data_IF_586514218829
#
_entry.id   IF_586514218829
#
_cell.length_a   1.000
_cell.length_b   1.000
_cell.length_c   1.000
_cell.angle_alpha   90.00
_cell.angle_beta   90.00
_cell.angle_gamma   90.00
#
_symmetry.space_group_name_H-M   'P 1'
#
loop_
_entity.id
_entity.type
_entity.pdbx_description
1 polymer ?
#
# COMPACT_ATOMS: atom_id res chain seq x y z
N UNK A 1 13.83 -36.18 4.06
CA UNK A 1 13.46 -35.14 3.23
C UNK A 1 12.36 -33.84 3.65
N UNK A 2 12.92 -33.04 3.33
CA UNK A 2 12.23 -30.86 3.63
C UNK A 2 11.44 -30.53 2.47
N UNK A 3 10.13 -31.10 2.89
CA UNK A 3 9.27 -30.39 2.16
C UNK A 3 9.00 -29.03 2.09
N UNK A 4 9.68 -28.49 0.71
CA UNK A 4 9.79 -27.46 0.39
C UNK A 4 8.69 -26.61 0.09
N UNK A 5 7.98 -25.48 1.14
CA UNK A 5 7.12 -24.56 1.67
C UNK A 5 7.33 -23.67 0.33
N UNK A 6 6.13 -23.88 -0.47
CA UNK A 6 5.78 -23.00 -1.57
C UNK A 6 5.78 -21.84 -1.14
N UNK A 7 6.41 -20.50 -1.25
CA UNK A 7 6.61 -18.93 -1.20
C UNK A 7 5.44 -18.64 -1.57
N UNK A 8 4.67 -18.39 -0.64
CA UNK A 8 3.64 -17.28 -1.24
C UNK A 8 4.60 -16.00 -1.72
N UNK A 9 3.63 -15.47 -3.16
CA UNK A 9 4.18 -14.73 -3.56
C UNK A 9 3.59 -13.35 -2.71
N UNK A 10 4.82 -12.68 -1.94
CA UNK A 10 4.54 -11.40 -1.14
C UNK A 10 4.22 -10.35 -1.92
N UNK A 11 3.77 -9.55 -2.76
CA UNK A 11 3.74 -8.55 -3.12
C UNK A 11 2.31 -7.90 -3.98
N UNK A 12 1.35 -8.79 -4.55
CA UNK A 12 0.11 -8.25 -5.35
C UNK A 12 -0.93 -8.05 -4.05
N UNK A 13 -1.26 -7.27 -3.26
CA UNK A 13 -2.63 -7.18 -2.64
C UNK A 13 -3.34 -6.87 -3.99
N UNK A 14 -3.64 -8.09 -4.58
CA UNK A 14 -5.24 -8.51 -5.62
C UNK A 14 -6.06 -8.37 -4.60
N UNK A 15 -6.81 -6.87 -4.21
CA UNK A 15 -8.41 -7.04 -3.86
C UNK A 15 -8.58 -7.88 -2.93
N UNK A 16 -9.01 -7.51 -1.28
CA UNK A 16 -9.42 -8.49 -0.27
C UNK A 16 -10.32 -9.15 -0.62
N UNK A 17 -10.94 -9.28 -1.47
CA UNK A 17 -12.31 -10.23 -1.52
C UNK A 17 -12.38 -11.77 -0.58
N UNK A 18 -10.91 -11.57 0.04
CA UNK A 18 -10.97 -12.52 1.44
C UNK A 18 -11.33 -12.39 2.76
N UNK A 19 -11.57 -11.18 3.08
CA UNK A 19 -12.06 -10.92 4.85
C UNK A 19 -13.55 -10.85 4.89
N UNK A 20 -14.14 -11.46 4.52
CA UNK A 20 -15.92 -11.67 4.76
C UNK A 20 -16.03 -13.27 4.02
N UNK A 21 -15.51 -13.33 2.67
CA UNK A 21 -16.48 -14.99 2.02
C UNK A 21 -16.10 -15.61 2.19
N UNK A 22 -15.04 -16.45 3.03
CA UNK A 22 -14.48 -17.52 3.45
C UNK A 22 -14.40 -18.59 2.46
N UNK A 23 -13.82 -18.04 1.27
CA UNK A 23 -13.23 -18.86 0.09
C UNK A 23 -11.92 -18.19 -0.28
N UNK A 24 -11.41 -18.85 -0.20
CA UNK A 24 -9.64 -18.07 -1.00
C UNK A 24 -9.61 -18.22 -2.32
N UNK A 25 -9.82 -17.22 -3.03
CA UNK A 25 -9.29 -17.47 -4.71
C UNK A 25 -8.20 -18.07 -4.93
N UNK A 26 -8.00 -19.20 -5.86
CA UNK A 26 -6.85 -20.11 -5.91
C UNK A 26 -6.26 -18.99 -7.29
N UNK A 27 -4.81 -19.08 -7.25
CA UNK A 27 -4.26 -17.83 -8.19
C UNK A 27 -2.77 -18.78 -8.69
N UNK A 28 -2.38 -18.82 -9.83
CA UNK A 28 -1.38 -19.28 -10.47
C UNK A 28 -0.66 -18.20 -11.46
N UNK A 29 0.65 -18.18 -11.25
CA UNK A 29 1.34 -16.85 -11.75
C UNK A 29 1.71 -17.41 -13.20
N UNK A 30 1.77 -17.42 -14.22
CA UNK A 30 2.20 -17.63 -15.65
C UNK A 30 2.61 -16.34 -16.36
N UNK A 31 3.95 -15.93 -17.08
CA UNK A 31 4.69 -15.19 -17.53
C UNK A 31 4.36 -14.00 -16.31
N UNK A 32 4.34 -14.28 -15.51
CA UNK A 32 4.55 -12.74 -14.61
C UNK A 32 2.99 -12.18 -14.19
N UNK A 33 2.40 -12.57 -14.64
CA UNK A 33 0.39 -12.46 -15.36
C UNK A 33 -0.31 -13.15 -13.97
N UNK A 34 -1.20 -12.64 -13.40
CA UNK A 34 -1.69 -13.71 -12.63
C UNK A 34 -3.09 -14.00 -13.18
N UNK A 35 -3.16 -15.60 -12.61
CA UNK A 35 -4.35 -16.22 -13.52
C UNK A 35 -5.26 -17.04 -12.06
N UNK A 36 -6.09 -16.58 -12.10
CA UNK A 36 -7.54 -17.30 -11.54
C UNK A 36 -8.14 -17.95 -11.22
N UNK A 37 -9.17 -18.82 -10.36
CA UNK A 37 -9.74 -19.54 -11.36
C UNK A 37 -11.13 -19.23 -11.06
N UNK A 38 -11.79 -19.03 -12.40
CA UNK A 38 -13.14 -18.89 -12.68
C UNK A 38 -14.31 -18.51 -11.74
N UNK A 39 -13.96 -20.16 -11.35
CA UNK A 39 -15.02 -20.58 -10.29
C UNK A 39 -15.00 -20.01 -9.07
N UNK A 40 -13.59 -19.79 -8.24
CA UNK A 40 -13.94 -19.22 -7.05
C UNK A 40 -14.15 -17.85 -7.12
N UNK A 41 -13.43 -17.11 -8.08
CA UNK A 41 -14.26 -15.67 -8.51
C UNK A 41 -15.51 -15.53 -8.57
N UNK A 42 -16.46 -16.18 -9.44
CA UNK A 42 -17.63 -16.14 -9.22
C UNK A 42 -17.95 -16.32 -7.72
N UNK A 43 -18.03 -17.05 -7.09
CA UNK A 43 -18.41 -17.76 -6.14
C UNK A 43 -17.93 -16.22 -4.94
N UNK A 44 -17.03 -15.44 -4.62
CA UNK A 44 -16.68 -14.19 -4.13
C UNK A 44 -17.56 -12.93 -4.57
N UNK A 45 -17.23 -12.69 -6.06
CA UNK A 45 -18.18 -11.95 -7.15
C UNK A 45 -20.03 -11.98 -6.25
N UNK A 46 -20.20 -13.25 -5.60
CA UNK A 46 -21.84 -13.72 -5.63
C UNK A 46 -22.59 -13.87 -6.93
N UNK A 47 -21.39 -14.29 -8.01
CA UNK A 47 -22.25 -14.74 -9.26
C UNK A 47 -22.59 -15.97 -9.60
N UNK A 48 -23.52 -16.67 -9.83
CA UNK A 48 -23.85 -18.05 -10.36
C UNK A 48 -23.35 -18.63 -11.15
N UNK A 49 -22.25 -19.29 -10.90
CA UNK A 49 -21.72 -20.42 -11.97
C UNK A 49 -22.06 -21.27 -13.04
N UNK A 50 -22.25 -21.12 -14.28
CA UNK A 50 -23.11 -21.95 -15.16
C UNK A 50 -22.17 -21.98 -16.19
N UNK A 51 -22.47 -22.55 -17.54
CA UNK A 51 -21.91 -23.13 -18.23
C UNK A 51 -21.11 -21.89 -19.72
N UNK A 52 -22.65 -20.58 -19.56
CA UNK A 52 -22.76 -19.63 -20.05
C UNK A 52 -21.63 -18.38 -19.65
N UNK A 53 -21.21 -18.44 -18.38
CA UNK A 53 -20.64 -17.64 -17.55
C UNK A 53 -19.28 -16.89 -18.09
N UNK A 54 -18.74 -17.32 -18.74
CA UNK A 54 -17.38 -17.22 -19.59
C UNK A 54 -17.81 -16.32 -21.11
N UNK A 55 -18.86 -16.34 -21.42
CA UNK A 55 -19.36 -16.65 -23.26
C UNK A 55 -18.44 -15.57 -23.33
N UNK A 56 -19.18 -14.24 -23.07
CA UNK A 56 -18.67 -13.10 -23.23
C UNK A 56 -17.17 -12.41 -22.61
N UNK A 57 -15.69 -13.25 -22.26
CA UNK A 57 -14.78 -13.11 -22.02
C UNK A 57 -14.04 -13.57 -23.21
N UNK A 58 -13.34 -12.61 -23.73
CA UNK A 58 -12.22 -12.98 -24.91
C UNK A 58 -11.72 -14.62 -24.45
N UNK A 59 -11.54 -15.26 -25.73
CA UNK A 59 -10.16 -16.21 -25.58
C UNK A 59 -9.12 -16.17 -24.97
N UNK A 60 -8.37 -15.26 -25.51
CA UNK A 60 -7.03 -14.61 -24.76
C UNK A 60 -6.95 -14.53 -23.28
N UNK A 61 -8.45 -14.18 -22.62
CA UNK A 61 -8.72 -13.64 -21.25
C UNK A 61 -8.94 -15.07 -19.93
N UNK A 62 -9.14 -16.14 -21.09
CA UNK A 62 -10.14 -17.11 -20.39
C UNK A 62 -9.05 -18.71 -20.82
N UNK A 63 -8.86 -19.39 -20.05
CA UNK A 63 -8.10 -20.88 -20.26
C UNK A 63 -8.12 -21.78 -19.37
N UNK A 64 -7.80 -23.24 -19.49
CA UNK A 64 -7.68 -23.92 -18.61
C UNK A 64 -5.78 -23.74 -17.82
N UNK A 65 -5.71 -23.78 -16.54
CA UNK A 65 -4.63 -24.07 -16.13
C UNK A 65 -4.25 -24.73 -14.89
N UNK A 66 -3.15 -25.49 -14.68
CA UNK A 66 -2.92 -26.39 -13.79
C UNK A 66 -3.09 -26.25 -12.22
N UNK A 67 -3.34 -26.76 -11.50
CA UNK A 67 -2.99 -26.29 -10.05
C UNK A 67 -3.49 -27.66 -9.19
N UNK A 68 -2.74 -27.60 -8.27
CA UNK A 68 -2.33 -28.48 -7.19
C UNK A 68 -3.41 -28.62 -6.34
N UNK A 69 -4.16 -29.54 -6.36
CA UNK A 69 -5.24 -29.59 -4.96
C UNK A 69 -4.99 -30.69 -4.37
N UNK A 70 -5.36 -31.05 -3.66
CA UNK A 70 -5.95 -32.64 -2.50
C UNK A 70 -5.88 -33.45 -3.39
N UNK A 71 -6.65 -33.75 -4.43
CA UNK A 71 -6.99 -34.41 -5.41
C UNK A 71 -5.82 -34.46 -6.67
N UNK A 72 -4.38 -33.98 -6.51
CA UNK A 72 -3.80 -33.54 -7.65
C UNK A 72 -3.80 -33.03 -8.40
N UNK A 73 -3.01 -32.80 -9.51
CA UNK A 73 -3.02 -31.84 -10.16
C UNK A 73 -4.48 -31.82 -11.60
N UNK A 74 -4.98 -30.87 -11.18
CA UNK A 74 -6.22 -30.76 -11.84
C UNK A 74 -5.98 -29.74 -12.94
N UNK A 75 -6.73 -29.68 -14.21
CA UNK A 75 -6.70 -28.93 -15.09
C UNK A 75 -8.05 -27.79 -14.50
N UNK A 76 -8.31 -26.83 -14.51
CA UNK A 76 -9.42 -25.62 -13.62
C UNK A 76 -9.39 -24.86 -14.68
N UNK A 77 -10.31 -24.29 -15.13
CA UNK A 77 -10.79 -22.96 -16.03
C UNK A 77 -10.32 -21.60 -15.18
N UNK A 78 -10.00 -20.74 -15.77
CA UNK A 78 -9.11 -19.80 -15.32
C UNK A 78 -9.32 -18.66 -16.54
N UNK A 79 -9.00 -17.38 -15.10
CA UNK A 79 -8.99 -16.26 -16.31
C UNK A 79 -8.01 -15.35 -15.60
N UNK A 80 -8.01 -14.33 -17.01
CA UNK A 80 -6.63 -13.45 -16.15
C UNK A 80 -7.26 -12.43 -15.54
N UNK A 81 -6.71 -11.17 -15.22
CA UNK A 81 -6.79 -10.20 -14.35
C UNK A 81 -8.04 -9.50 -15.37
N UNK A 82 -7.68 -9.00 -16.78
CA UNK A 82 -8.37 -8.53 -17.50
C UNK A 82 -9.83 -9.28 -17.44
N UNK A 83 -9.95 -10.41 -17.54
CA UNK A 83 -10.72 -11.11 -17.92
C UNK A 83 -11.84 -11.28 -16.19
N UNK A 84 -11.50 -10.65 -15.23
CA UNK A 84 -12.04 -11.04 -13.88
C UNK A 84 -12.63 -9.36 -13.57
N UNK A 85 -11.64 -8.33 -14.21
CA UNK A 85 -12.46 -7.05 -14.45
C UNK A 85 -13.79 -6.97 -15.28
N UNK A 86 -13.51 -7.61 -16.59
CA UNK A 86 -14.57 -7.57 -17.39
C UNK A 86 -15.82 -8.44 -17.11
N UNK A 87 -15.56 -9.35 -16.10
CA UNK A 87 -16.83 -10.38 -15.54
C UNK A 87 -17.63 -9.46 -14.51
N UNK A 88 -16.12 -8.76 -13.28
CA UNK A 88 -17.10 -7.77 -12.48
C UNK A 88 -17.53 -6.94 -13.13
N UNK A 89 -17.30 -5.47 -13.98
CA UNK A 89 -17.78 -4.70 -14.35
C UNK A 89 -19.32 -5.02 -15.29
N UNK A 90 -19.28 -6.24 -15.20
CA UNK A 90 -20.79 -7.04 -16.59
C UNK A 90 -21.37 -6.98 -15.49
N UNK A 91 -21.72 -7.87 -14.12
CA UNK A 91 -22.66 -8.33 -13.02
C UNK A 91 -23.29 -6.88 -12.41
N UNK A 92 -24.83 -6.59 -12.84
CA UNK A 92 -25.40 -5.67 -12.10
C UNK A 92 -26.30 -6.53 -11.23
N UNK A 93 -26.24 -7.91 -11.21
CA UNK A 93 -27.34 -8.70 -10.22
C UNK A 93 -26.71 -9.12 -9.02
N UNK A 94 -25.32 -8.57 -8.71
CA UNK A 94 -24.47 -8.92 -7.53
C UNK A 94 -24.14 -7.65 -6.71
N UNK A 95 -24.43 -7.32 -5.27
CA UNK A 95 -24.11 -6.44 -4.64
C UNK A 95 -22.68 -6.63 -4.58
N UNK A 96 -22.27 -7.58 -4.48
CA UNK A 96 -20.67 -7.56 -4.37
C UNK A 96 -19.82 -7.40 -5.08
N UNK A 97 -20.49 -7.20 -6.97
CA UNK A 97 -19.75 -6.89 -7.86
C UNK A 97 -19.85 -5.43 -8.33
N UNK A 98 -21.18 -4.95 -7.59
CA UNK A 98 -21.55 -3.71 -7.76
C UNK A 98 -20.50 -2.97 -6.53
N UNK A 99 -20.18 -3.19 -5.78
CA UNK A 99 -19.42 -2.96 -4.36
C UNK A 99 -18.08 -2.25 -4.98
N UNK A 100 -17.37 -3.70 -5.73
CA UNK A 100 -16.12 -4.18 -6.47
C UNK A 100 -16.14 -2.71 -7.23
N UNK A 101 -17.36 -2.58 -8.37
CA UNK A 101 -16.77 -1.65 -9.53
C UNK A 101 -16.69 -0.10 -8.92
N UNK A 102 -17.95 0.13 -8.05
CA UNK A 102 -18.16 1.33 -7.67
C UNK A 102 -16.69 2.03 -6.91
N UNK A 103 -16.04 0.84 -6.06
CA UNK A 103 -14.77 0.95 -5.06
C UNK A 103 -13.66 1.52 -6.60
N UNK A 104 -13.62 0.76 -7.30
CA UNK A 104 -12.80 0.98 -8.41
C UNK A 104 -13.04 2.39 -9.25
N UNK A 105 -13.65 2.56 -9.35
CA UNK A 105 -14.72 4.14 -10.01
C UNK A 105 -14.64 5.26 -9.65
N UNK A 106 -15.19 5.35 -8.25
CA UNK A 106 -14.80 6.22 -7.33
C UNK A 106 -13.74 6.38 -6.08
N UNK A 107 -12.98 5.56 -6.16
CA UNK A 107 -11.43 5.26 -5.42
C UNK A 107 -10.46 5.30 -5.85
N UNK A 108 -10.45 4.25 -6.76
CA UNK A 108 -8.99 3.50 -7.17
C UNK A 108 -8.68 4.64 -8.66
N UNK A 109 -9.65 4.51 -9.64
CA UNK A 109 -9.20 5.25 -11.24
C UNK A 109 -9.11 6.88 -10.44
N UNK A 110 -9.99 7.61 -9.84
CA UNK A 110 -10.11 8.52 -9.32
C UNK A 110 -8.63 8.99 -8.39
N UNK A 111 -8.08 8.00 -7.79
CA UNK A 111 -6.76 8.31 -7.19
C UNK A 111 -5.60 8.55 -8.30
N UNK A 112 -5.65 7.34 -9.18
CA UNK A 112 -4.68 7.16 -10.33
C UNK A 112 -4.27 8.03 -10.83
N UNK A 113 -5.74 8.37 -11.49
CA UNK A 113 -5.78 9.94 -12.50
C UNK A 113 -4.99 10.67 -11.55
N UNK A 114 -4.94 11.35 -10.64
CA UNK A 114 -4.72 12.55 -9.69
C UNK A 114 -3.03 12.05 -9.59
N UNK A 115 -2.35 11.28 -9.16
CA UNK A 115 -1.34 10.86 -8.40
C UNK A 115 -0.50 9.96 -9.07
N UNK A 116 -0.65 9.26 -10.19
CA UNK A 116 -0.49 8.77 -11.42
C UNK A 116 -0.14 7.46 -10.42
N UNK A 117 -0.75 7.09 -9.58
CA UNK A 117 -0.82 5.72 -8.78
C UNK A 117 -1.62 5.30 -7.90
N UNK A 118 -1.89 4.00 -7.34
CA UNK A 118 -2.80 3.33 -6.29
C UNK A 118 -1.73 2.66 -5.27
N UNK A 119 -1.51 3.58 -4.09
CA UNK A 119 -0.94 2.61 -3.12
C UNK A 119 -2.03 2.26 -2.10
N UNK A 120 -1.78 0.89 -1.80
CA UNK A 120 -2.68 0.84 -0.39
C UNK A 120 -1.58 1.07 0.69
N UNK A 121 -1.96 1.73 1.54
CA UNK A 121 -1.67 1.91 2.40
C UNK A 121 -1.47 0.80 3.29
N UNK A 122 -0.89 -0.01 3.82
CA UNK A 122 -1.01 -1.48 4.14
C UNK A 122 -0.69 -1.21 5.61
N UNK A 123 -1.85 -0.95 6.15
CA UNK A 123 -1.96 -1.56 7.45
C UNK A 123 -1.68 -2.74 7.47
N UNK A 124 -0.22 -2.93 7.77
CA UNK A 124 0.39 -4.31 8.40
C UNK A 124 0.07 -4.40 10.23
N UNK A 125 0.05 -5.50 10.81
CA UNK A 125 -0.53 -5.08 12.33
C UNK A 125 0.82 -3.81 13.09
N UNK A 126 1.63 -3.79 11.99
CA UNK A 126 2.74 -2.41 12.77
C UNK A 126 2.51 -1.25 11.84
N UNK A 127 1.94 -0.34 12.01
CA UNK A 127 1.70 0.98 11.38
C UNK A 127 3.10 1.65 10.77
N UNK A 128 4.16 1.06 10.69
CA UNK A 128 5.19 1.89 10.44
C UNK A 128 6.11 1.63 8.82
N UNK A 129 7.00 1.90 8.17
CA UNK A 129 7.64 1.91 7.15
C UNK A 129 8.66 1.31 7.15
N UNK A 130 9.06 0.09 6.99
CA UNK A 130 10.64 -0.21 7.48
C UNK A 130 11.17 0.33 6.31
N UNK A 131 12.76 0.95 6.72
CA UNK A 131 13.59 1.44 5.92
C UNK A 131 14.72 0.45 6.41
N UNK A 132 15.00 -0.36 7.20
CA UNK A 132 16.23 -0.90 7.56
C UNK A 132 17.28 -1.14 6.20
N UNK A 133 16.81 -1.71 5.05
CA UNK A 133 17.91 -2.04 4.19
C UNK A 133 18.01 -0.85 3.16
N UNK A 134 17.94 0.20 3.48
CA UNK A 134 17.96 1.80 2.77
C UNK A 134 18.94 2.82 3.47
N UNK A 135 19.72 2.60 3.15
CA UNK A 135 20.67 3.78 3.85
C UNK A 135 19.45 5.10 3.99
N UNK A 136 19.76 5.96 5.31
CA UNK A 136 18.85 7.85 5.45
C UNK A 136 19.99 8.24 5.68
N UNK A 137 20.26 9.67 5.26
CA UNK A 137 21.02 10.88 5.09
C UNK A 137 20.89 11.82 6.17
N UNK A 138 22.08 12.05 7.14
CA UNK A 138 22.09 13.22 7.99
C UNK A 138 22.04 14.20 7.39
N UNK A 139 21.47 15.32 8.17
CA UNK A 139 21.14 16.63 7.52
C UNK A 139 21.94 17.71 8.53
N UNK A 140 22.63 18.46 8.79
CA UNK A 140 23.12 19.32 9.94
C UNK A 140 21.74 20.54 9.65
N UNK A 141 20.81 20.76 10.55
CA UNK A 141 20.22 21.99 11.18
C UNK A 141 20.35 22.12 12.84
N UNK A 142 20.55 23.80 12.58
CA UNK A 142 20.82 24.45 13.63
C UNK A 142 21.96 23.58 14.94
N UNK A 143 21.53 23.19 15.84
CA UNK A 143 22.82 23.21 16.56
C UNK A 143 23.13 21.70 16.75
N UNK A 144 22.61 20.62 15.31
CA UNK A 144 22.94 19.46 15.42
C UNK A 144 22.54 18.56 14.36
N UNK A 145 22.43 17.30 13.92
CA UNK A 145 21.91 16.91 13.22
C UNK A 145 20.39 15.75 12.66
N UNK A 146 19.84 15.97 11.81
CA UNK A 146 18.41 15.75 11.49
C UNK A 146 18.46 14.26 9.90
N UNK A 147 18.45 12.72 11.02
CA UNK A 147 18.14 11.96 9.59
C UNK A 147 16.81 12.06 9.01
N UNK A 148 17.54 12.10 7.54
CA UNK A 148 16.65 12.64 6.56
C UNK A 148 16.48 10.86 5.52
N UNK A 149 15.24 10.40 5.40
CA UNK A 149 14.75 9.20 4.73
C UNK A 149 14.22 9.69 3.00
N UNK A 150 14.87 9.08 2.16
CA UNK A 150 14.51 9.71 0.81
C UNK A 150 13.67 8.87 -0.12
N UNK A 151 12.52 8.52 -0.16
CA UNK A 151 11.46 7.58 -1.10
C UNK A 151 11.12 8.27 -2.23
N UNK A 152 12.02 8.27 -3.14
CA UNK A 152 11.65 8.80 -4.79
C UNK A 152 11.78 10.40 -4.58
N UNK A 153 10.67 10.91 -4.58
CA UNK A 153 10.58 12.17 -4.60
C UNK A 153 10.38 12.66 -3.41
N UNK A 154 10.03 12.22 -2.30
CA UNK A 154 9.47 12.72 -1.14
C UNK A 154 10.76 12.23 -0.09
N UNK A 155 10.90 13.54 0.28
CA UNK A 155 11.66 13.41 1.73
C UNK A 155 11.08 13.69 3.25
N UNK A 156 11.99 12.91 4.01
CA UNK A 156 11.07 12.40 5.61
C UNK A 156 12.12 12.67 6.50
N UNK A 157 11.88 13.54 7.17
CA UNK A 157 13.01 14.13 8.41
C UNK A 157 12.16 13.72 9.40
N UNK A 158 13.19 12.97 10.42
CA UNK A 158 12.55 12.93 12.04
C UNK A 158 12.66 13.56 12.83
N UNK A 159 11.38 13.71 13.04
CA UNK A 159 10.47 14.66 14.19
C UNK A 159 11.52 14.98 15.18
N UNK A 160 11.92 13.40 15.73
CA UNK A 160 12.46 13.71 17.18
C UNK A 160 13.94 14.18 16.64
N UNK A 161 14.75 14.53 16.16
CA UNK A 161 15.71 15.01 15.96
C UNK A 161 15.44 16.48 15.43
N UNK A 162 14.87 16.77 14.50
CA UNK A 162 14.10 18.13 15.17
C UNK A 162 13.74 19.03 16.38
N UNK A 163 12.73 18.20 16.72
CA UNK A 163 12.35 18.45 18.18
C UNK A 163 13.50 19.09 18.79
N UNK A 164 14.34 18.03 19.30
CA UNK A 164 15.74 18.05 19.74
C UNK A 164 16.64 19.36 19.01
N UNK A 165 17.20 19.40 17.65
CA UNK A 165 17.48 20.30 17.07
C UNK A 165 16.21 21.81 17.76
N UNK A 166 15.53 22.78 17.61
CA UNK A 166 14.82 22.78 17.91
C UNK A 166 14.51 23.58 19.56
N UNK A 167 15.61 22.15 20.59
CA UNK A 167 15.43 22.53 21.76
C UNK A 167 14.07 22.22 22.59
N UNK A 168 13.11 21.51 21.90
CA UNK A 168 11.95 21.06 22.21
C UNK A 168 11.79 20.08 23.02
N UNK A 169 11.01 20.30 24.32
CA UNK A 169 10.50 19.09 25.31
C UNK A 169 9.74 18.24 24.82
N UNK A 170 8.76 18.61 23.95
CA UNK A 170 7.38 18.07 23.56
C UNK A 170 7.85 16.75 22.91
N UNK A 171 7.38 15.64 23.04
CA UNK A 171 7.00 14.24 22.53
C UNK A 171 6.52 14.28 21.13
N UNK A 172 7.55 13.19 19.98
CA UNK A 172 7.34 13.35 18.88
C UNK A 172 5.80 13.41 18.38
N UNK A 173 5.03 12.09 19.17
CA UNK A 173 4.02 11.30 18.95
C UNK A 173 2.84 12.86 19.36
N UNK A 174 2.97 13.63 20.14
CA UNK A 174 2.08 14.84 20.07
C UNK A 174 1.96 16.02 19.34
N UNK A 175 3.01 16.50 18.44
CA UNK A 175 3.62 16.95 17.54
C UNK A 175 3.06 16.24 16.50
N UNK A 176 2.91 14.82 15.98
CA UNK A 176 2.63 14.13 14.70
C UNK A 176 0.92 14.42 14.96
N UNK A 177 0.13 14.01 16.09
CA UNK A 177 -1.01 13.72 15.94
C UNK A 177 -1.67 15.31 15.69
N UNK A 178 -1.34 16.51 15.61
CA UNK A 178 -1.34 17.64 15.25
C UNK A 178 -1.07 17.78 14.19
N UNK A 179 0.06 18.02 13.66
CA UNK A 179 0.36 17.81 12.38
C UNK A 179 -0.97 16.08 11.45
N UNK A 180 -1.11 15.61 11.51
CA UNK A 180 -2.16 14.76 11.42
C UNK A 180 -3.67 15.05 10.75
N UNK A 181 -3.75 15.73 12.06
CA UNK A 181 -5.43 16.33 11.90
C UNK A 181 -5.39 17.20 10.58
N UNK A 182 -4.18 17.97 9.82
CA UNK A 182 -4.88 18.68 8.47
C UNK A 182 -4.58 17.87 6.97
N UNK A 183 -3.90 16.05 7.33
CA UNK A 183 -3.64 15.47 6.30
C UNK A 183 -2.34 14.48 6.94
N UNK A 184 -2.14 13.54 6.15
CA UNK A 184 -1.01 12.71 6.50
C UNK A 184 0.38 13.51 5.93
N UNK A 185 1.17 13.87 6.76
CA UNK A 185 2.27 14.97 6.71
C UNK A 185 3.11 14.28 7.56
N UNK A 186 2.60 12.67 8.30
CA UNK A 186 4.25 12.27 9.00
C UNK A 186 3.67 10.83 9.66
N UNK A 187 4.66 10.29 9.23
CA UNK A 187 5.00 8.39 9.41
C UNK A 187 5.81 8.01 10.26
N UNK A 188 5.44 6.78 11.00
CA UNK A 188 6.29 5.74 11.06
C UNK A 188 7.29 5.86 10.22
N UNK A 189 8.69 5.55 10.52
CA UNK A 189 9.90 4.41 9.79
C UNK A 189 10.38 3.95 10.77
N UNK A 190 10.89 2.58 10.46
CA UNK A 190 12.14 1.96 11.01
C UNK A 190 13.72 2.10 10.57
N UNK A 191 14.00 2.43 11.44
CA UNK A 191 15.56 2.14 10.40
C UNK A 191 16.77 1.49 10.55
N UNK A 192 17.20 0.90 10.01
CA UNK A 192 18.96 0.09 10.43
C UNK A 192 19.21 0.61 11.73
N UNK A 193 19.60 -0.65 12.70
CA UNK A 193 20.04 0.00 13.71
C UNK A 193 19.26 0.41 14.71
N UNK A 194 17.60 0.51 14.73
CA UNK A 194 16.87 1.11 15.54
C UNK A 194 15.76 -0.32 16.55
N UNK A 195 15.48 -0.44 17.48
CA UNK A 195 14.46 -0.52 18.12
C UNK A 195 13.02 -0.92 17.89
N UNK A 196 13.01 0.24 17.35
CA UNK A 196 11.47 0.81 17.74
C UNK A 196 11.27 1.70 16.59
N UNK A 197 9.85 1.73 15.84
CA UNK A 197 9.97 3.03 14.51
C UNK A 197 9.94 4.17 15.15
N UNK A 198 10.64 5.22 14.59
CA UNK A 198 10.40 6.88 14.80
C UNK A 198 9.12 7.47 13.71
N UNK A 199 8.75 8.54 14.63
CA UNK A 199 7.82 9.56 13.62
C UNK A 199 9.11 10.33 12.96
N UNK A 200 8.70 10.23 11.33
CA UNK A 200 9.35 11.42 10.69
C UNK A 200 7.92 11.84 9.77
N UNK A 201 8.04 13.21 9.51
CA UNK A 201 7.21 14.19 8.75
C UNK A 201 7.81 14.36 7.69
N UNK A 202 7.04 14.52 6.19
CA UNK A 202 7.57 15.49 5.03
C UNK A 202 8.04 16.75 4.90
N UNK A 203 8.41 17.01 3.93
CA UNK A 203 8.65 18.43 4.04
C UNK A 203 7.92 19.26 4.75
N UNK A 204 6.59 19.52 4.04
CA UNK A 204 5.99 20.61 4.44
C UNK A 204 5.54 20.13 5.99
N UNK A 205 5.20 19.19 6.68
CA UNK A 205 5.20 18.41 8.09
C UNK A 205 5.89 19.07 9.12
N UNK A 206 7.16 19.01 8.48
CA UNK A 206 8.80 19.89 9.05
C UNK A 206 8.63 21.30 9.23
N UNK A 207 8.68 21.78 8.04
CA UNK A 207 8.78 23.31 8.24
C UNK A 207 7.14 23.90 8.97
N UNK A 208 6.21 22.84 9.18
CA UNK A 208 5.33 23.57 10.12
C UNK A 208 5.95 23.51 11.45
N UNK A 209 6.74 21.98 11.66
CA UNK A 209 7.19 21.86 13.11
C UNK A 209 8.21 22.98 13.39
N UNK A 210 9.11 23.71 12.69
CA UNK A 210 9.86 24.53 12.56
C UNK A 210 9.11 26.09 12.89
N UNK A 211 8.14 25.75 11.58
CA UNK A 211 7.45 27.51 11.80
C UNK A 211 6.79 27.76 13.17
N UNK A 212 6.05 26.78 14.18
CA UNK A 212 5.55 26.84 15.20
C UNK A 212 6.48 27.19 16.53
N UNK A 213 8.25 27.47 16.94
CA UNK A 213 8.88 27.31 17.63
C UNK A 213 9.02 28.72 17.56
N UNK A 214 8.16 29.25 19.05
CA UNK A 214 8.66 30.80 19.57
C UNK A 214 10.16 31.24 20.25
N UNK A 215 10.79 30.35 20.39
CA UNK A 215 11.87 30.51 20.53
C UNK A 215 12.88 31.00 19.05
N UNK A 216 12.44 31.06 17.97
CA UNK A 216 13.06 31.70 16.76
C UNK A 216 12.43 32.62 16.09
N UNK A 217 12.26 33.81 16.90
CA UNK A 217 11.88 35.10 16.76
C UNK A 217 13.01 35.79 16.20
N UNK A 218 14.08 34.91 15.18
CA UNK A 218 15.21 35.82 14.30
C UNK A 218 14.35 35.31 13.31
N UNK A 219 14.31 36.57 12.56
CA UNK A 219 14.29 36.35 10.68
C UNK A 219 15.22 35.36 9.77
N UNK A 220 14.68 34.39 10.43
CA UNK A 220 15.01 33.07 9.02
C UNK A 220 13.84 32.36 9.22
N UNK A 221 12.96 33.04 8.14
CA UNK A 221 11.97 32.09 7.39
C UNK A 221 12.30 31.19 6.75
N UNK A 222 12.93 29.86 7.10
CA UNK A 222 13.20 29.05 6.45
C UNK A 222 12.53 28.66 5.00
N UNK A 223 13.08 29.23 4.04
CA UNK A 223 13.42 28.30 3.07
C UNK A 223 14.32 26.91 3.25
N UNK A 224 13.95 26.25 3.56
CA UNK A 224 14.89 24.58 3.59
C UNK A 224 15.63 25.11 1.97
N UNK A 225 16.92 25.23 2.05
CA UNK A 225 18.30 25.55 1.29
C UNK A 225 18.89 24.71 1.83
N UNK A 226 18.99 23.01 1.52
CA UNK A 226 19.80 22.19 1.63
C UNK A 226 21.07 22.86 0.87
N UNK A 227 22.64 23.42 1.13
CA UNK A 227 23.46 23.45 0.53
C UNK A 227 24.10 21.66 0.93
#
# INVERSE_FOLDING_TARGET
MEKKKTEQATGLQVFNFNEKAGTPIRVQLINDEPWFVAKDVCKVLGITWSGHTLDQIPNDWKGSVSFTTPGGNQQLVSISEAGLYKLAFRCNSSEKADKFTNWVAGEVLPRIRKTGGYRVSSCSRDDYFDWRDRPYRRVSYRNGDVRVVEDGQDRWYSVNDLLRCLGSRTESTQCVRRLNRRGDLARKILLYGMTHPGWFANTLGSELLTCGSLKGRVSVQLKLEFR
#
